data_IF_043720660369
#
_entry.id   IF_043720660369
#
_cell.length_a   1.000
_cell.length_b   1.000
_cell.length_c   1.000
_cell.angle_alpha   90.00
_cell.angle_beta   90.00
_cell.angle_gamma   90.00
#
_symmetry.space_group_name_H-M   'P 1'
#
loop_
_entity.id
_entity.type
_entity.pdbx_description
1 polymer ?
#
# COMPACT_ATOMS: atom_id res chain seq x y z
N UNK A 1 5.51 -11.32 -3.58
CA UNK A 1 5.24 -9.45 -2.45
C UNK A 1 6.55 -9.18 -2.35
N UNK A 2 6.56 -7.47 -2.67
CA UNK A 2 7.14 -6.76 -2.33
C UNK A 2 6.78 -6.06 -0.98
N UNK A 3 7.96 -5.14 -0.61
CA UNK A 3 7.76 -4.26 0.98
C UNK A 3 6.76 -3.15 0.36
N UNK A 4 6.01 -2.98 0.73
CA UNK A 4 5.67 -1.34 0.70
C UNK A 4 5.74 -0.55 2.40
N UNK A 5 5.73 0.22 2.92
CA UNK A 5 6.50 0.91 3.56
C UNK A 5 5.95 2.81 3.87
N UNK A 6 5.62 3.27 4.54
CA UNK A 6 5.48 5.24 4.62
C UNK A 6 6.74 5.40 4.39
N UNK A 7 6.98 6.86 3.79
CA UNK A 7 7.99 7.41 3.36
C UNK A 7 7.70 8.72 4.32
N UNK A 8 7.25 9.07 5.54
CA UNK A 8 7.38 9.84 5.91
C UNK A 8 7.90 11.69 5.06
N UNK A 9 9.13 11.67 4.10
CA UNK A 9 9.81 13.02 4.32
C UNK A 9 9.07 13.21 2.49
N UNK A 10 8.48 12.03 2.03
CA UNK A 10 7.55 12.15 0.94
C UNK A 10 5.89 12.47 1.53
N UNK A 11 5.46 11.85 2.03
CA UNK A 11 4.15 11.79 2.90
C UNK A 11 3.34 10.85 1.78
N UNK A 12 4.02 9.67 1.14
CA UNK A 12 3.36 8.15 0.91
C UNK A 12 3.96 7.10 0.95
N UNK A 13 3.02 6.24 0.50
CA UNK A 13 3.77 5.09 0.54
C UNK A 13 4.70 5.03 -1.06
N UNK A 14 5.34 4.17 -0.56
CA UNK A 14 6.57 3.35 -1.41
C UNK A 14 6.71 1.74 -1.30
N UNK A 15 7.22 1.14 -2.51
CA UNK A 15 7.24 -0.42 -2.57
C UNK A 15 8.60 -0.46 -3.03
N UNK A 16 9.41 -0.76 -2.54
CA UNK A 16 10.73 -1.10 -2.33
C UNK A 16 10.93 -2.32 -3.65
N UNK A 17 11.09 -1.93 -5.10
CA UNK A 17 11.34 -2.63 -6.34
C UNK A 17 12.83 -2.96 -6.48
N UNK A 18 13.70 -3.74 -5.61
CA UNK A 18 15.08 -4.06 -5.85
C UNK A 18 15.83 -2.89 -4.84
N UNK A 19 16.73 -2.28 -5.95
CA UNK A 19 17.39 -1.35 -5.17
C UNK A 19 16.52 0.43 -5.59
N UNK A 20 15.58 0.71 -6.22
CA UNK A 20 14.97 1.42 -6.34
C UNK A 20 13.61 1.64 -5.48
N UNK A 21 12.97 3.28 -4.86
CA UNK A 21 11.11 3.01 -4.44
C UNK A 21 10.25 3.74 -5.37
N UNK A 22 9.40 3.17 -5.54
CA UNK A 22 8.24 3.69 -6.14
C UNK A 22 7.01 4.50 -5.28
N UNK A 23 6.93 5.40 -5.93
CA UNK A 23 5.85 6.02 -4.56
C UNK A 23 4.47 6.11 -4.99
N UNK A 24 4.07 5.62 -4.19
CA UNK A 24 2.51 5.13 -4.94
C UNK A 24 1.52 6.48 -5.02
N UNK A 25 0.60 6.46 -5.70
CA UNK A 25 -0.35 7.49 -5.63
C UNK A 25 -2.05 7.04 -5.21
N UNK A 26 -2.92 8.22 -5.28
CA UNK A 26 -4.13 7.77 -5.07
C UNK A 26 -4.84 7.12 -6.67
N UNK A 27 -5.92 6.11 -6.61
CA UNK A 27 -6.35 5.50 -7.61
C UNK A 27 -5.43 4.27 -7.67
N UNK A 28 -3.98 4.09 -7.31
CA UNK A 28 -3.48 2.70 -8.19
C UNK A 28 -3.83 1.79 -7.03
N UNK A 29 -3.80 0.66 -8.30
CA UNK A 29 -4.26 -0.84 -7.69
C UNK A 29 -2.76 -1.39 -7.79
N UNK A 30 -2.78 -2.62 -6.27
CA UNK A 30 -2.29 -3.76 -6.24
C UNK A 30 -2.79 -4.69 -5.60
N UNK A 31 -2.31 -5.16 -4.84
CA UNK A 31 -2.43 -6.59 -4.23
C UNK A 31 -2.37 -7.06 -2.82
N UNK A 32 -2.43 -6.83 -2.06
CA UNK A 32 -1.98 -6.67 -0.34
C UNK A 32 -1.96 -8.45 -0.45
N UNK A 33 -1.24 -9.05 0.53
CA UNK A 33 -1.07 -9.96 0.80
C UNK A 33 -1.62 -10.24 2.05
N UNK A 34 -2.30 -10.78 2.49
CA UNK A 34 -3.11 -11.45 3.87
C UNK A 34 -3.53 -12.57 4.10
N UNK A 35 -2.02 -12.99 4.80
CA UNK A 35 -1.56 -14.45 4.96
C UNK A 35 -1.20 -15.29 4.00
N UNK A 36 -2.02 -16.06 3.48
CA UNK A 36 -1.72 -16.85 2.24
C UNK A 36 -2.28 -16.22 0.74
N UNK A 37 -3.41 -15.43 1.28
CA UNK A 37 -3.91 -14.38 0.03
C UNK A 37 -3.90 -13.66 -0.60
N UNK A 38 -4.03 -12.85 -1.62
CA UNK A 38 -3.65 -11.80 -2.31
C UNK A 38 -5.22 -11.24 -2.91
N UNK A 39 -5.26 -9.97 -1.79
CA UNK A 39 -6.45 -9.10 -2.28
C UNK A 39 -6.16 -8.08 -3.15
N UNK A 40 -6.80 -7.80 -4.00
CA UNK A 40 -6.97 -6.28 -5.02
C UNK A 40 -7.13 -5.99 -4.33
N UNK A 41 -6.62 -4.27 -4.40
CA UNK A 41 -7.12 -3.17 -3.38
C UNK A 41 -6.49 -1.73 -4.20
N UNK A 42 -7.10 -0.31 -3.93
CA UNK A 42 -6.88 0.66 -4.31
C UNK A 42 -6.48 1.61 -3.58
N UNK A 43 -5.34 1.70 -3.77
CA UNK A 43 -5.06 3.14 -2.50
C UNK A 43 -5.47 4.66 -2.76
N UNK A 44 -6.04 5.19 -1.96
CA UNK A 44 -6.63 5.78 -1.35
C UNK A 44 -6.18 7.29 -0.23
N UNK A 45 -6.34 7.59 -0.34
CA UNK A 45 -6.21 9.55 0.91
C UNK A 45 -7.37 9.97 1.31
N UNK A 46 -7.87 9.93 2.79
CA UNK A 46 -8.70 11.30 3.29
C UNK A 46 -8.10 11.94 4.41
N UNK A 47 -8.26 11.44 5.47
CA UNK A 47 -7.69 12.41 6.83
C UNK A 47 -6.54 10.92 7.35
N UNK A 48 -6.40 9.95 6.83
CA UNK A 48 -5.34 8.66 6.77
C UNK A 48 -5.15 8.30 5.34
N UNK A 49 -4.34 7.28 4.81
CA UNK A 49 -4.00 6.48 3.69
C UNK A 49 -4.73 4.94 3.85
N UNK A 50 -5.80 5.12 2.93
CA UNK A 50 -6.07 3.54 3.29
C UNK A 50 -6.33 2.75 1.77
N UNK A 51 -6.75 1.29 1.80
CA UNK A 51 -6.77 0.76 0.79
C UNK A 51 -8.78 0.50 0.88
N UNK A 52 -9.10 0.47 -0.78
CA UNK A 52 -10.54 -0.27 -0.42
C UNK A 52 -10.23 -1.33 -1.62
N UNK A 53 -10.77 -2.57 -0.60
CA UNK A 53 -10.38 -3.60 -1.21
C UNK A 53 -12.39 -4.69 -0.74
N UNK A 54 -12.73 -5.03 -2.12
CA UNK A 54 -13.94 -5.43 -2.25
C UNK A 54 -14.86 -3.89 -1.42
N UNK A 55 -15.63 -4.19 -0.80
CA UNK A 55 -16.36 -3.33 -0.37
C UNK A 55 -15.94 -2.78 1.50
N UNK A 56 -14.76 -3.01 1.26
CA UNK A 56 -14.11 -2.92 3.08
C UNK A 56 -13.20 -1.94 2.37
N UNK A 57 -13.01 -0.57 3.71
CA UNK A 57 -12.19 -0.35 3.72
C UNK A 57 -11.05 -0.33 4.92
N UNK A 58 -9.61 -0.12 4.71
CA UNK A 58 -9.09 -0.53 5.44
C UNK A 58 -7.55 0.67 5.72
N UNK A 59 -7.25 1.58 6.86
CA UNK A 59 -6.78 2.22 6.92
C UNK A 59 -5.35 1.92 7.04
N UNK A 60 -4.45 2.00 6.59
CA UNK A 60 -2.76 1.54 6.46
C UNK A 60 -2.12 2.65 7.75
N UNK A 61 -1.57 1.84 8.50
CA UNK A 61 -0.98 2.40 9.53
C UNK A 61 0.60 2.51 9.34
N UNK A 62 0.90 3.76 9.16
CA UNK A 62 2.15 4.36 9.11
C UNK A 62 3.64 3.73 9.75
N UNK A 63 3.43 3.16 10.81
CA UNK A 63 4.18 1.94 11.31
C UNK A 63 4.64 1.18 10.54
N UNK A 64 3.66 0.11 10.23
CA UNK A 64 3.76 -1.12 9.62
C UNK A 64 4.33 -0.86 8.24
N UNK A 65 4.95 -2.26 7.96
CA UNK A 65 5.28 -2.57 6.32
C UNK A 65 4.19 -3.93 5.87
N UNK A 66 3.93 -4.00 4.76
CA UNK A 66 2.74 -4.79 4.29
C UNK A 66 3.70 -4.86 2.89
N UNK A 67 3.10 -6.12 2.72
CA UNK A 67 3.76 -7.43 1.43
C UNK A 67 2.52 -6.91 0.38
N UNK A 68 2.93 -6.83 -0.55
CA UNK A 68 2.11 -6.57 -1.81
C UNK A 68 2.75 -6.94 -2.93
N UNK A 69 1.32 -6.94 -4.11
CA UNK A 69 2.18 -7.45 -5.74
C UNK A 69 1.60 -6.23 -6.42
N UNK A 70 2.52 -5.71 -7.27
CA UNK A 70 2.24 -4.60 -8.20
C UNK A 70 2.01 -5.30 -9.40
#
# INVERSE_FOLDING_TARGET
GVEMRYDSQQDRWVVVLGNREYGLHCGEYFQLLVGKTNIACRLELDSEWYVIMQDVRLNLKIQETYRVII
#
